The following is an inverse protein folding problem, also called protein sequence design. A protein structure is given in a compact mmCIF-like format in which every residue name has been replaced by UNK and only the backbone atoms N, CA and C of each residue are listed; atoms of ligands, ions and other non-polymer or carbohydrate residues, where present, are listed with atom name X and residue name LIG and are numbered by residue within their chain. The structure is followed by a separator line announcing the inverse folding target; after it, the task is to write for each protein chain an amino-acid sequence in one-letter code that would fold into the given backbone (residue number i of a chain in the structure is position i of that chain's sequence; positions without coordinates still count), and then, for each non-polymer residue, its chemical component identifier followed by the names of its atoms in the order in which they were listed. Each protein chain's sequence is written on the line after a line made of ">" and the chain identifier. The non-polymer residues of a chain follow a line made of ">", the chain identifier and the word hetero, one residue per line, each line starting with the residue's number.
data_IF_507176029950
#
_entry.id   IF_507176029950
#
_cell.length_a   1.000
_cell.length_b   1.000
_cell.length_c   1.000
_cell.angle_alpha   90.00
_cell.angle_beta   90.00
_cell.angle_gamma   90.00
#
_symmetry.space_group_name_H-M   'P 1'
#
loop_
_entity.id
_entity.type
_entity.pdbx_description
1 polymer ?
#
# COMPACT_ATOMS: atom_id res chain seq x y z
N UNK A 1 38.05 32.60 -31.28
CA UNK A 1 37.24 30.82 -31.20
C UNK A 1 38.59 30.08 -30.06
N UNK A 2 39.68 30.33 -29.84
CA UNK A 2 40.49 29.24 -28.86
C UNK A 2 40.04 29.52 -27.12
N UNK A 3 39.36 30.58 -26.82
CA UNK A 3 39.06 31.08 -25.67
C UNK A 3 37.38 30.31 -25.19
N UNK A 4 36.82 30.02 -25.91
CA UNK A 4 34.81 29.47 -26.25
C UNK A 4 35.47 28.09 -25.97
N UNK A 5 36.56 27.55 -27.11
CA UNK A 5 37.03 26.01 -26.92
C UNK A 5 37.09 25.62 -25.36
N UNK A 6 38.06 26.48 -24.48
CA UNK A 6 38.40 26.30 -23.57
C UNK A 6 37.59 26.33 -22.36
N UNK A 7 36.40 27.35 -22.34
CA UNK A 7 35.18 27.38 -21.48
C UNK A 7 34.62 26.17 -21.62
N UNK A 8 33.98 25.89 -23.01
CA UNK A 8 32.83 24.18 -23.26
C UNK A 8 33.90 23.09 -22.39
N UNK A 9 35.21 23.35 -22.24
CA UNK A 9 36.08 22.06 -21.57
C UNK A 9 36.15 21.94 -20.00
N UNK A 10 36.20 23.28 -19.51
CA UNK A 10 35.49 23.47 -18.37
C UNK A 10 34.26 23.17 -18.27
N UNK A 11 33.44 23.54 -18.96
CA UNK A 11 31.48 23.03 -18.18
C UNK A 11 31.67 21.17 -18.40
N UNK A 12 32.20 20.76 -19.24
CA UNK A 12 32.59 19.20 -18.93
C UNK A 12 32.82 18.39 -18.01
N UNK A 13 33.83 18.84 -17.43
CA UNK A 13 34.15 18.75 -16.00
C UNK A 13 33.50 18.62 -14.46
N UNK A 14 32.23 19.28 -15.03
CA UNK A 14 31.15 18.78 -14.15
C UNK A 14 30.26 17.58 -13.67
N UNK A 15 30.96 16.52 -13.97
CA UNK A 15 29.98 15.08 -13.98
C UNK A 15 30.88 14.60 -12.85
N UNK A 16 30.90 15.28 -11.87
CA UNK A 16 31.23 14.49 -10.67
C UNK A 16 30.08 13.22 -10.43
N UNK A 17 30.74 11.89 -10.44
CA UNK A 17 30.03 10.74 -9.54
C UNK A 17 29.13 11.23 -8.67
N UNK A 18 27.80 11.77 -8.78
CA UNK A 18 26.44 11.90 -7.99
C UNK A 18 26.07 10.87 -6.76
N UNK A 19 26.93 9.84 -6.87
CA UNK A 19 26.85 8.81 -5.70
C UNK A 19 27.50 8.39 -5.11
N UNK A 20 27.16 8.67 -3.37
CA UNK A 20 27.60 8.29 -1.79
C UNK A 20 28.42 7.10 -2.24
N UNK A 21 27.81 5.83 -2.83
CA UNK A 21 27.92 4.39 -3.03
C UNK A 21 27.11 3.81 -4.18
N UNK A 22 27.67 2.48 -4.71
CA UNK A 22 26.97 1.75 -5.20
C UNK A 22 27.88 0.75 -5.17
N UNK A 23 27.34 -0.32 -6.47
CA UNK A 23 27.87 -1.73 -6.27
C UNK A 23 27.79 -1.66 -8.06
N UNK A 24 28.67 -2.52 -8.86
CA UNK A 24 28.80 -3.04 -10.28
C UNK A 24 28.12 -4.28 -10.16
N UNK A 25 26.92 -4.65 -11.38
CA UNK A 25 26.19 -5.80 -11.53
C UNK A 25 27.20 -6.18 -12.47
N UNK A 26 27.04 -7.82 -12.49
CA UNK A 26 27.53 -8.98 -13.85
C UNK A 26 27.90 -7.71 -15.36
N UNK A 27 26.59 -7.53 -15.23
CA UNK A 27 26.50 -7.08 -16.72
C UNK A 27 27.46 -5.66 -16.86
N UNK A 28 27.95 -5.19 -15.67
CA UNK A 28 28.82 -3.83 -15.88
C UNK A 28 27.87 -2.64 -15.43
N UNK A 29 25.93 -2.66 -15.29
CA UNK A 29 25.28 -1.87 -14.84
C UNK A 29 25.36 -1.30 -13.23
N UNK A 30 25.19 -0.69 -12.60
CA UNK A 30 25.05 0.41 -11.38
C UNK A 30 24.48 0.06 -11.04
N UNK A 31 24.29 -0.51 -9.49
CA UNK A 31 23.37 -1.18 -8.53
C UNK A 31 23.74 -0.50 -7.33
N UNK A 32 22.57 -0.77 -6.55
CA UNK A 32 22.69 -0.05 -4.95
C UNK A 32 22.96 1.20 -4.83
N UNK A 33 22.62 2.23 -5.58
CA UNK A 33 23.01 3.42 -5.30
C UNK A 33 22.01 4.24 -4.31
N UNK A 34 23.29 4.87 -3.53
CA UNK A 34 23.12 6.44 -2.82
C UNK A 34 23.62 7.08 -2.62
N UNK A 35 22.62 8.47 -3.18
CA UNK A 35 22.66 9.33 -2.98
C UNK A 35 23.94 9.94 -2.49
N UNK A 36 24.15 11.53 -2.34
CA UNK A 36 24.79 12.23 -1.31
C UNK A 36 24.27 12.59 0.01
N UNK A 37 22.83 12.41 0.04
CA UNK A 37 21.50 12.40 1.35
C UNK A 37 21.85 10.90 1.96
N UNK A 38 22.02 10.37 1.47
CA UNK A 38 22.18 9.00 1.99
C UNK A 38 21.09 8.35 1.45
N UNK A 39 20.31 8.72 0.40
CA UNK A 39 18.56 7.71 0.19
C UNK A 39 19.26 7.04 -0.99
N UNK A 40 18.87 5.76 -0.69
CA UNK A 40 18.59 4.82 -2.12
C UNK A 40 18.04 5.16 -3.10
N UNK A 41 18.38 5.09 -4.63
CA UNK A 41 18.30 5.53 -5.34
C UNK A 41 18.32 4.57 -6.83
N UNK A 42 17.19 4.53 -7.61
CA UNK A 42 17.78 3.42 -8.77
C UNK A 42 17.33 2.00 -8.91
N UNK A 43 17.76 1.33 -9.85
CA UNK A 43 17.88 -0.09 -9.60
C UNK A 43 18.88 -0.66 -8.32
N UNK A 44 18.03 -2.07 -8.00
CA UNK A 44 18.54 -2.48 -6.63
C UNK A 44 18.73 -3.74 -6.69
N UNK A 45 19.18 -4.59 -6.13
CA UNK A 45 19.50 -6.01 -6.10
C UNK A 45 20.04 -6.06 -4.22
N UNK A 46 18.55 -6.84 -3.42
CA UNK A 46 18.98 -7.12 -1.90
C UNK A 46 19.04 -8.58 -2.17
N UNK A 47 20.02 -9.34 -0.87
CA UNK A 47 20.40 -10.52 -1.32
C UNK A 47 19.96 -10.83 0.90
N UNK A 48 19.23 -11.75 1.09
CA UNK A 48 18.89 -12.35 2.61
C UNK A 48 19.55 -13.73 2.34
N UNK A 49 20.08 -13.60 3.43
CA UNK A 49 20.40 -15.11 3.65
C UNK A 49 19.50 -16.09 4.25
N UNK A 50 19.65 -17.13 4.77
CA UNK A 50 18.78 -18.12 5.50
C UNK A 50 19.05 -17.83 6.80
N UNK A 51 18.18 -17.69 7.54
CA UNK A 51 18.48 -17.43 8.88
C UNK A 51 16.97 -18.09 9.98
N UNK A 52 17.73 -18.62 10.75
CA UNK A 52 16.41 -19.15 12.05
C UNK A 52 15.42 -20.03 11.47
N UNK A 53 15.96 -20.81 10.22
CA UNK A 53 14.65 -21.87 9.62
C UNK A 53 13.44 -20.67 8.86
N UNK A 54 13.88 -19.66 8.71
CA UNK A 54 13.21 -18.66 7.41
C UNK A 54 14.25 -18.67 6.36
N UNK A 55 13.41 -19.28 5.00
CA UNK A 55 14.57 -19.18 3.73
C UNK A 55 14.73 -17.72 3.07
N UNK A 56 16.25 -17.67 2.86
CA UNK A 56 16.74 -16.42 2.42
C UNK A 56 15.64 -16.19 0.99
N UNK A 57 16.45 -14.90 0.20
CA UNK A 57 15.72 -14.56 -0.83
C UNK A 57 16.50 -13.55 -1.58
N UNK A 58 16.48 -13.63 -3.11
CA UNK A 58 17.31 -12.29 -3.41
C UNK A 58 16.06 -11.28 -3.92
N UNK A 59 15.85 -10.05 -3.55
CA UNK A 59 15.03 -8.97 -4.17
C UNK A 59 15.56 -8.21 -5.20
N UNK A 60 15.00 -7.87 -6.23
CA UNK A 60 15.58 -6.62 -7.46
C UNK A 60 14.35 -5.74 -7.27
N UNK A 61 14.72 -4.64 -7.85
CA UNK A 61 13.55 -3.80 -7.93
C UNK A 61 14.03 -2.22 -8.14
N UNK A 62 13.11 -1.10 -8.37
CA UNK A 62 13.82 0.13 -7.68
C UNK A 62 13.35 1.53 -6.59
N UNK A 63 14.36 2.19 -6.42
CA UNK A 63 14.26 2.76 -5.04
C UNK A 63 14.22 4.34 -6.06
N UNK A 64 12.97 4.91 -5.55
CA UNK A 64 13.02 6.40 -5.43
C UNK A 64 13.14 7.13 -4.35
N UNK A 65 14.23 7.92 -3.94
CA UNK A 65 14.21 8.31 -2.55
C UNK A 65 14.34 7.85 -1.15
N UNK A 66 14.76 6.33 -1.36
CA UNK A 66 14.50 5.49 -0.45
C UNK A 66 13.13 4.81 -0.20
N UNK A 67 12.34 5.14 -1.53
CA UNK A 67 10.92 4.48 -1.50
C UNK A 67 10.68 3.35 -2.65
N UNK A 68 10.40 1.99 -2.29
CA UNK A 68 10.67 1.27 -3.58
C UNK A 68 9.57 1.74 -4.37
N UNK A 69 9.55 1.91 -5.93
CA UNK A 69 8.84 2.24 -6.92
C UNK A 69 9.23 1.31 -7.95
N UNK A 70 7.60 1.32 -9.03
CA UNK A 70 7.58 0.30 -10.48
C UNK A 70 7.89 -1.44 -9.41
N UNK A 71 8.29 -2.31 -10.25
CA UNK A 71 7.85 -3.86 -10.20
C UNK A 71 8.81 -3.68 -9.44
N UNK A 72 8.88 -4.92 -8.56
CA UNK A 72 9.84 -5.55 -7.74
C UNK A 72 9.68 -7.08 -7.65
N UNK A 73 10.62 -7.47 -7.83
CA UNK A 73 10.63 -8.99 -7.86
C UNK A 73 11.04 -9.66 -6.96
N UNK A 74 11.16 -10.64 -6.38
CA UNK A 74 11.89 -11.75 -5.15
C UNK A 74 11.68 -13.44 -6.03
N UNK A 75 13.30 -13.30 -5.74
CA UNK A 75 13.68 -14.77 -5.96
C UNK A 75 14.36 -15.98 -4.60
N UNK A 76 13.92 -17.32 -4.59
CA UNK A 76 14.51 -18.06 -3.91
C UNK A 76 15.90 -17.93 -4.23
N UNK A 77 17.11 -18.05 -3.14
CA UNK A 77 18.43 -18.79 -3.48
C UNK A 77 18.99 -19.57 -4.87
N UNK A 78 17.94 -20.35 -5.01
CA UNK A 78 17.88 -21.12 -6.09
C UNK A 78 17.49 -20.56 -7.62
N UNK A 79 16.96 -19.14 -7.59
CA UNK A 79 16.63 -18.45 -8.73
C UNK A 79 15.08 -18.43 -8.99
N UNK A 80 14.31 -19.23 -8.43
CA UNK A 80 12.94 -19.55 -8.47
C UNK A 80 12.28 -18.41 -8.17
N UNK A 81 11.19 -17.71 -9.13
CA UNK A 81 10.61 -16.41 -8.62
C UNK A 81 9.50 -16.74 -7.60
N UNK A 82 9.37 -16.25 -6.40
CA UNK A 82 8.31 -16.04 -5.72
C UNK A 82 7.87 -15.34 -4.98
N UNK A 83 7.87 -13.66 -5.62
CA UNK A 83 6.76 -12.95 -5.71
C UNK A 83 6.93 -12.05 -6.97
N UNK A 84 6.31 -11.45 -7.23
CA UNK A 84 6.32 -10.17 -8.40
C UNK A 84 5.19 -9.17 -7.29
N UNK A 85 5.85 -7.83 -7.32
CA UNK A 85 5.31 -7.08 -6.40
C UNK A 85 5.04 -5.24 -7.19
N UNK A 86 4.19 -4.39 -7.27
CA UNK A 86 4.36 -3.47 -8.13
C UNK A 86 4.09 -2.71 -6.99
N UNK A 87 4.83 -1.52 -7.16
CA UNK A 87 4.85 -0.58 -5.66
C UNK A 87 4.67 0.82 -6.41
N UNK A 88 4.38 1.57 -6.00
CA UNK A 88 4.00 3.18 -5.91
C UNK A 88 3.89 4.06 -4.73
N UNK A 89 4.89 4.97 -4.84
CA UNK A 89 5.20 5.64 -3.32
C UNK A 89 5.54 5.17 -2.07
N UNK A 90 5.82 3.48 -2.33
CA UNK A 90 6.05 2.71 -1.43
C UNK A 90 5.67 1.66 -0.81
N UNK A 91 4.19 2.15 -1.33
CA UNK A 91 3.12 1.24 -1.21
C UNK A 91 2.70 0.32 -2.75
N UNK A 92 2.65 -0.97 -2.03
CA UNK A 92 1.63 -1.80 -3.06
C UNK A 92 0.40 -1.44 -3.93
N UNK A 93 1.08 -1.19 -5.26
CA UNK A 93 -0.08 -0.35 -6.05
C UNK A 93 -0.25 -1.74 -7.85
N UNK A 94 -1.31 -1.74 -7.77
CA UNK A 94 -1.60 -2.66 -9.01
C UNK A 94 -1.57 -4.16 -8.99
N UNK A 95 -1.06 -4.99 -9.63
CA UNK A 95 -1.34 -6.45 -9.57
C UNK A 95 -0.15 -6.80 -8.72
N UNK A 96 -0.51 -8.04 -7.59
CA UNK A 96 1.19 -8.88 -7.28
C UNK A 96 1.15 -9.86 -7.45
N UNK A 97 2.01 -10.95 -7.21
CA UNK A 97 1.77 -12.37 -7.63
C UNK A 97 3.21 -12.65 -6.77
N UNK A 98 2.53 -13.80 -5.83
CA UNK A 98 2.86 -14.61 -5.20
C UNK A 98 2.85 -16.35 -5.61
N UNK A 99 4.05 -17.18 -5.81
CA UNK A 99 4.44 -18.21 -6.32
C UNK A 99 4.73 -19.07 -5.24
N UNK A 100 5.10 -20.28 -5.23
CA UNK A 100 5.48 -21.19 -3.94
C UNK A 100 7.01 -21.60 -4.59
N UNK A 101 7.86 -22.34 -3.49
CA UNK A 101 9.00 -22.46 -3.82
C UNK A 101 9.63 -23.38 -5.30
N UNK A 102 8.64 -23.87 -5.65
CA UNK A 102 8.42 -25.02 -7.09
C UNK A 102 8.26 -23.86 -8.37
N UNK A 103 7.73 -22.69 -8.11
CA UNK A 103 7.60 -21.70 -8.68
C UNK A 103 5.91 -21.76 -8.86
N UNK A 104 5.18 -22.65 -8.71
CA UNK A 104 3.95 -22.41 -9.22
C UNK A 104 3.24 -21.14 -7.95
N UNK A 105 2.10 -20.83 -8.98
CA UNK A 105 1.14 -19.63 -8.68
C UNK A 105 0.54 -19.76 -7.73
N UNK A 106 0.67 -19.19 -6.44
CA UNK A 106 -0.30 -19.52 -5.03
C UNK A 106 -1.49 -18.62 -5.34
N UNK A 107 -1.08 -17.06 -5.33
CA UNK A 107 -2.34 -16.01 -5.46
C UNK A 107 -1.90 -14.77 -5.88
N UNK A 108 -2.79 -14.05 -6.79
CA UNK A 108 -2.92 -12.78 -7.64
C UNK A 108 -3.80 -11.78 -6.85
N UNK A 109 -3.30 -10.59 -6.40
CA UNK A 109 -3.44 -9.43 -5.45
C UNK A 109 -3.52 -8.43 -6.25
N UNK A 110 -4.34 -7.56 -6.04
CA UNK A 110 -4.79 -6.44 -6.49
C UNK A 110 -4.56 -5.22 -5.82
N UNK A 111 -4.12 -3.90 -5.64
CA UNK A 111 -4.06 -3.26 -5.17
C UNK A 111 -3.86 -1.40 -5.33
N UNK A 112 -4.11 -0.84 -4.20
CA UNK A 112 -4.33 0.73 -4.80
C UNK A 112 -3.64 1.38 -3.26
N UNK A 113 -2.51 1.67 -4.23
CA UNK A 113 -2.05 3.30 -3.09
C UNK A 113 -2.66 4.37 -3.44
N UNK A 114 -2.58 4.98 -2.21
CA UNK A 114 -3.15 6.33 -2.24
C UNK A 114 -1.74 7.88 -2.57
N UNK A 115 -1.70 8.54 -3.13
CA UNK A 115 -0.67 10.12 -3.14
C UNK A 115 -0.41 10.21 -1.59
N UNK A 116 0.58 10.31 -1.40
CA UNK A 116 0.92 10.63 0.20
C UNK A 116 0.95 12.48 0.08
N UNK A 117 0.98 13.12 -1.17
CA UNK A 117 1.16 14.43 -1.16
C UNK A 117 -0.58 14.84 -0.89
N UNK A 118 -1.67 13.37 -1.57
CA UNK A 118 -3.08 14.18 -0.80
C UNK A 118 -3.30 13.56 0.70
N UNK A 119 -4.19 14.55 1.52
CA UNK A 119 -4.72 14.27 2.42
C UNK A 119 -5.75 13.23 2.25
N UNK A 120 -6.90 13.11 1.16
CA UNK A 120 -7.88 12.69 0.23
C UNK A 120 -7.36 12.17 -1.28
N UNK A 121 -7.97 11.10 -1.44
CA UNK A 121 -8.01 10.71 -2.83
C UNK A 121 -9.77 10.44 -3.02
N UNK A 122 -10.23 10.51 -4.51
CA UNK A 122 -11.31 9.98 -4.92
C UNK A 122 -11.15 8.89 -5.86
N UNK A 123 -11.75 7.94 -5.34
CA UNK A 123 -11.46 6.32 -6.22
C UNK A 123 -12.74 6.16 -7.06
N UNK A 124 -12.35 6.08 -8.23
CA UNK A 124 -13.56 5.54 -8.90
C UNK A 124 -13.91 4.17 -8.44
N UNK A 125 -15.10 3.63 -8.74
CA UNK A 125 -16.32 2.18 -8.25
C UNK A 125 -16.49 1.76 -9.18
N UNK A 126 -16.27 0.68 -9.49
CA UNK A 126 -16.68 0.23 -10.74
C UNK A 126 -17.74 -0.63 -10.72
N UNK A 127 -18.68 -0.74 -11.61
CA UNK A 127 -19.52 -1.90 -11.73
C UNK A 127 -19.12 -3.60 -11.93
N UNK A 128 -19.64 -4.05 -10.66
CA UNK A 128 -19.12 -5.45 -10.54
C UNK A 128 -19.57 -6.57 -11.99
N UNK A 129 -20.39 -5.90 -12.84
CA UNK A 129 -20.69 -6.93 -13.94
C UNK A 129 -20.21 -6.26 -14.79
N UNK A 130 -19.76 -5.22 -15.12
CA UNK A 130 -19.09 -4.29 -15.99
C UNK A 130 -18.44 -3.14 -15.28
N UNK A 131 -16.83 -3.76 -15.64
CA UNK A 131 -15.88 -3.23 -15.15
C UNK A 131 -15.55 -1.76 -15.91
N UNK A 132 -16.11 -1.74 -17.10
CA UNK A 132 -16.01 -0.28 -17.53
C UNK A 132 -16.89 0.77 -17.18
N UNK A 133 -18.08 0.29 -16.64
CA UNK A 133 -18.64 1.33 -16.04
C UNK A 133 -18.67 1.66 -14.66
N UNK A 134 -18.45 3.03 -14.31
CA UNK A 134 -18.44 3.96 -13.00
C UNK A 134 -19.72 3.64 -12.33
N UNK A 135 -19.72 3.16 -11.34
CA UNK A 135 -21.04 3.41 -10.67
C UNK A 135 -20.87 4.92 -9.50
N UNK A 136 -19.83 4.73 -9.06
CA UNK A 136 -19.73 6.21 -7.99
C UNK A 136 -18.26 6.70 -7.76
N UNK A 137 -18.25 7.74 -7.07
CA UNK A 137 -16.92 7.91 -7.30
C UNK A 137 -16.52 8.36 -5.70
N UNK A 138 -15.91 8.00 -4.84
CA UNK A 138 -15.68 7.42 -3.27
C UNK A 138 -14.35 8.71 -3.05
N UNK A 139 -14.92 9.78 -2.06
CA UNK A 139 -13.46 10.13 -1.78
C UNK A 139 -13.05 9.69 -0.43
N UNK A 140 -11.62 8.91 0.01
CA UNK A 140 -11.20 8.89 0.96
C UNK A 140 -10.59 9.54 2.09
N UNK A 141 -10.11 9.28 2.64
CA UNK A 141 -9.10 9.74 3.79
C UNK A 141 -7.93 8.74 3.25
N UNK A 142 -6.58 9.65 3.38
CA UNK A 142 -5.39 9.35 3.25
C UNK A 142 -4.85 8.71 4.14
N UNK A 143 -4.91 7.33 4.65
CA UNK A 143 -4.62 6.84 5.58
C UNK A 143 -2.91 6.46 5.84
N UNK A 144 -2.04 6.74 4.79
CA UNK A 144 -0.82 6.44 4.26
C UNK A 144 -0.42 5.07 3.84
N UNK A 145 -1.45 4.19 3.87
CA UNK A 145 -1.40 2.49 3.52
C UNK A 145 -1.91 2.35 1.86
N UNK A 146 -1.80 0.90 1.44
CA UNK A 146 -2.33 0.98 0.26
C UNK A 146 -3.54 -0.45 0.70
N UNK A 147 -4.84 -0.20 -0.23
CA UNK A 147 -5.95 -0.92 -0.23
C UNK A 147 -5.99 -1.73 -1.00
N UNK A 148 -6.87 -2.66 -0.54
CA UNK A 148 -7.22 -4.32 -1.43
C UNK A 148 -7.93 -3.70 -2.68
N UNK A 149 -7.67 -3.66 -3.83
CA UNK A 149 -9.04 -2.82 -4.48
C UNK A 149 -8.33 -4.34 -5.98
N UNK A 150 -9.90 -4.33 -6.46
CA UNK A 150 -9.83 -5.34 -7.65
C UNK A 150 -10.22 -6.64 -7.13
N UNK A 151 -9.96 -7.66 -7.97
CA UNK A 151 -9.77 -9.11 -7.84
C UNK A 151 -8.68 -9.47 -7.23
N UNK A 152 -8.91 -9.73 -6.06
CA UNK A 152 -8.39 -11.45 -5.50
C UNK A 152 -8.31 -12.68 -6.31
N UNK A 153 -7.52 -13.57 -6.49
CA UNK A 153 -7.22 -14.74 -7.24
C UNK A 153 -6.83 -15.79 -6.31
N UNK A 154 -6.78 -16.66 -6.21
CA UNK A 154 -6.07 -17.82 -5.33
C UNK A 154 -6.18 -19.35 -6.08
N UNK A 155 -4.79 -19.45 -6.49
CA UNK A 155 -4.54 -20.82 -7.46
C UNK A 155 -4.13 -22.43 -6.37
N UNK A 156 -4.33 -23.44 -7.41
CA UNK A 156 -3.88 -24.25 -7.18
C UNK A 156 -2.46 -24.49 -7.51
N UNK A 157 -1.59 -24.75 -6.47
CA UNK A 157 0.21 -24.57 -7.48
C UNK A 157 0.67 -25.39 -8.22
N UNK A 158 -0.27 -26.50 -7.98
CA UNK A 158 0.07 -27.63 -8.74
C UNK A 158 -0.86 -27.99 -10.21
N UNK A 159 -1.64 -27.37 -9.99
CA UNK A 159 -3.12 -27.41 -11.11
C UNK A 159 -2.89 -26.29 -12.38
N UNK A 160 -2.32 -25.03 -11.70
CA UNK A 160 -2.40 -23.85 -12.07
C UNK A 160 -4.23 -23.14 -12.29
N UNK A 161 -5.28 -23.76 -11.50
CA UNK A 161 -6.94 -23.99 -11.21
C UNK A 161 -6.74 -22.93 -10.50
N UNK A 162 -7.98 -22.08 -10.82
CA UNK A 162 -8.28 -21.19 -9.74
C UNK A 162 -9.25 -21.64 -8.92
N UNK A 163 -8.87 -21.60 -7.72
CA UNK A 163 -9.52 -22.56 -6.19
C UNK A 163 -10.97 -21.49 -5.67
N UNK A 164 -10.51 -19.99 -6.31
CA UNK A 164 -11.07 -18.75 -5.51
C UNK A 164 -10.63 -17.02 -5.94
N UNK A 165 -11.70 -16.91 -5.85
CA UNK A 165 -12.00 -15.45 -6.52
C UNK A 165 -12.94 -14.52 -5.43
N UNK A 166 -11.73 -13.41 -5.22
CA UNK A 166 -12.64 -12.26 -4.08
C UNK A 166 -12.63 -10.93 -4.81
N UNK A 167 -13.41 -10.26 -4.77
CA UNK A 167 -13.15 -8.90 -5.43
C UNK A 167 -13.23 -7.82 -4.61
N UNK A 168 -12.76 -6.71 -3.93
CA UNK A 168 -12.18 -5.94 -2.99
C UNK A 168 -12.32 -4.35 -3.68
N UNK A 169 -13.08 -4.11 -3.08
CA UNK A 169 -13.10 -2.39 -3.43
C UNK A 169 -12.96 -1.63 -1.95
N UNK A 170 -11.49 -0.93 -1.73
CA UNK A 170 -11.45 -0.17 -1.02
C UNK A 170 -11.18 -1.34 0.58
N UNK A 171 -10.35 -2.14 0.68
CA UNK A 171 -10.61 -3.31 1.65
C UNK A 171 -12.06 -3.69 2.53
N UNK A 172 -12.86 -3.36 1.45
CA UNK A 172 -14.13 -4.01 1.40
C UNK A 172 -14.45 -5.70 0.15
N UNK A 173 -14.62 -6.42 0.95
CA UNK A 173 -15.06 -7.53 -0.12
C UNK A 173 -16.32 -7.07 -0.46
N UNK A 174 -16.75 -7.25 -1.67
CA UNK A 174 -17.72 -7.15 -2.88
C UNK A 174 -18.30 -8.57 -3.15
N UNK A 175 -19.39 -9.17 -2.41
CA UNK A 175 -20.15 -10.40 -3.11
C UNK A 175 -20.60 -9.69 -4.90
N UNK A 176 -20.71 -11.12 -5.34
CA UNK A 176 -20.97 -11.00 -7.29
C UNK A 176 -22.75 -10.79 -7.06
N UNK A 177 -23.08 -10.44 -6.29
CA UNK A 177 -24.52 -9.68 -6.00
C UNK A 177 -24.68 -8.13 -6.28
N UNK A 178 -23.89 -7.76 -6.33
CA UNK A 178 -23.89 -6.35 -5.96
C UNK A 178 -24.28 -5.57 -4.85
N UNK A 179 -24.16 -6.51 -4.18
CA UNK A 179 -24.75 -5.45 -2.39
C UNK A 179 -23.82 -4.94 -2.12
N UNK A 180 -24.27 -3.44 -2.07
CA UNK A 180 -23.57 -2.65 -1.51
C UNK A 180 -22.71 -2.25 -0.65
N UNK A 181 -21.93 -1.40 -0.57
CA UNK A 181 -21.12 -0.68 0.33
C UNK A 181 -22.25 -0.39 1.42
N UNK A 182 -22.12 -1.06 2.71
CA UNK A 182 -22.43 -0.40 4.27
C UNK A 182 -22.38 0.88 4.11
N UNK A 183 -23.44 1.91 4.40
CA UNK A 183 -23.83 2.99 4.61
C UNK A 183 -22.46 3.62 5.31
N UNK A 184 -21.91 3.07 5.46
CA UNK A 184 -20.83 3.87 7.24
C UNK A 184 -19.91 4.78 6.12
N UNK A 185 -19.71 4.35 5.08
CA UNK A 185 -19.19 5.16 4.00
C UNK A 185 -19.71 6.47 3.55
N UNK A 186 -20.29 7.45 3.87
CA UNK A 186 -21.00 8.58 3.60
C UNK A 186 -19.98 9.52 2.82
N UNK A 187 -19.50 9.97 1.75
CA UNK A 187 -18.97 10.77 1.19
C UNK A 187 -19.17 12.25 2.22
N UNK A 188 -17.51 12.27 2.27
CA UNK A 188 -17.57 13.71 3.06
C UNK A 188 -17.98 14.42 2.31
N UNK A 189 -19.03 15.35 2.13
CA UNK A 189 -19.46 16.39 1.17
C UNK A 189 -18.17 17.47 1.45
N UNK A 190 -17.97 17.35 -0.36
CA UNK A 190 -16.94 18.57 -0.30
C UNK A 190 -17.80 19.89 -0.80
N UNK A 191 -17.82 20.36 0.45
CA UNK A 191 -18.42 21.92 0.63
C UNK A 191 -19.13 22.76 -0.26
N UNK A 192 -20.02 22.57 0.38
CA UNK A 192 -21.45 23.94 -0.21
C UNK A 192 -22.12 24.12 1.11
N UNK A 193 -21.31 25.21 1.73
CA UNK A 193 -22.37 26.10 2.38
C UNK A 193 -23.73 26.22 2.01
N UNK A 194 -24.57 25.78 2.29
CA UNK A 194 -26.26 25.55 3.04
C UNK A 194 -26.37 25.80 4.19
N UNK A 195 -26.90 26.84 4.58
CA UNK A 195 -27.62 26.93 5.98
C UNK A 195 -28.76 26.70 5.94
N UNK A 196 -29.33 26.10 6.82
CA UNK A 196 -30.96 25.69 6.92
C UNK A 196 -30.74 24.11 6.46
N UNK A 197 -31.42 23.28 7.32
CA UNK A 197 -32.82 23.75 9.05
C UNK A 197 -32.23 23.09 10.25
N UNK A 198 -32.44 23.63 11.52
CA UNK A 198 -32.51 22.94 12.46
C UNK A 198 -33.99 22.27 12.89
N UNK A 199 -33.91 21.01 12.51
CA UNK A 199 -34.90 20.02 13.66
C UNK A 199 -34.99 19.21 13.23
N UNK A 200 -34.74 17.82 14.30
CA UNK A 200 -34.85 16.34 14.40
C UNK A 200 -33.25 15.51 14.70
N UNK A 201 -32.66 16.17 16.00
CA UNK A 201 -31.95 15.17 16.66
C UNK A 201 -32.74 13.79 17.06
N UNK A 202 -32.54 12.70 16.02
CA UNK A 202 -32.81 11.43 16.15
C UNK A 202 -31.90 11.26 17.62
N UNK A 203 -31.93 11.17 18.62
CA UNK A 203 -31.18 10.26 19.60
C UNK A 203 -31.34 8.91 19.29
N UNK A 204 -30.51 8.50 19.51
CA UNK A 204 -30.50 6.68 19.46
C UNK A 204 -30.56 6.47 20.57
N UNK A 205 -31.57 5.99 20.85
CA UNK A 205 -31.77 5.24 22.39
C UNK A 205 -31.15 3.95 22.88
N UNK A 206 -30.65 4.58 23.97
CA UNK A 206 -29.73 3.42 24.05
C UNK A 206 -30.22 2.76 24.20
N UNK A 207 -29.81 1.05 24.09
CA UNK A 207 -30.74 0.11 24.58
C UNK A 207 -30.71 -0.15 26.03
N UNK A 208 -31.94 -1.00 26.08
CA UNK A 208 -32.47 -1.22 27.60
C UNK A 208 -31.70 -1.77 28.91
N UNK A 209 -30.58 -2.87 28.24
CA UNK A 209 -29.66 -2.98 29.09
C UNK A 209 -28.88 -2.43 29.85
N UNK A 210 -28.37 -0.79 28.40
CA UNK A 210 -27.18 -0.22 28.82
C UNK A 210 -28.04 1.24 29.98
N UNK A 211 -29.90 1.10 29.91
CA UNK A 211 -30.16 2.16 31.15
C UNK A 211 -30.67 1.28 31.94
N UNK A 212 -30.70 0.26 32.13
CA UNK A 212 -30.57 -0.50 33.57
C UNK A 212 -29.28 -0.76 34.06
N UNK A 213 -28.19 -0.85 33.54
CA UNK A 213 -27.23 -0.86 33.66
C UNK A 213 -26.30 0.61 35.14
N UNK A 214 -26.51 1.76 33.69
CA UNK A 214 -26.73 3.07 34.48
C UNK A 214 -27.28 3.47 35.34
N UNK A 215 -28.60 3.19 35.57
CA UNK A 215 -29.81 3.18 36.70
C UNK A 215 -28.95 2.19 37.60
N UNK A 216 -28.57 1.39 37.63
CA UNK A 216 -28.29 0.48 39.03
C UNK A 216 -26.92 1.12 39.30
N UNK A 217 -26.38 1.42 38.62
CA UNK A 217 -24.49 2.23 38.61
C UNK A 217 -24.78 3.54 39.02
N UNK A 218 -25.70 4.67 38.99
CA UNK A 218 -25.47 6.06 39.28
C UNK A 218 -25.15 6.31 40.68
N UNK A 219 -25.32 5.65 41.69
CA UNK A 219 -24.78 6.19 43.02
C UNK A 219 -23.61 5.20 43.36
N UNK A 220 -22.70 4.80 42.49
CA UNK A 220 -21.35 4.53 43.25
C UNK A 220 -20.41 5.15 42.37
N UNK A 221 -19.77 5.85 43.48
CA UNK A 221 -18.37 6.40 43.27
C UNK A 221 -17.75 5.96 42.06
N UNK A 222 -16.80 6.79 41.04
CA UNK A 222 -15.83 6.14 40.25
C UNK A 222 -14.50 5.42 40.68
N UNK A 223 -14.99 4.27 40.35
CA UNK A 223 -13.53 3.38 41.08
C UNK A 223 -12.03 4.20 39.89
N UNK A 224 -11.35 4.82 40.38
CA UNK A 224 -9.87 4.81 39.76
C UNK A 224 -9.31 3.96 39.06
N UNK A 225 -9.59 3.73 38.06
CA UNK A 225 -8.21 2.70 37.76
C UNK A 225 -6.99 2.63 37.67
N UNK A 226 -6.75 2.13 38.12
CA UNK A 226 -4.50 1.99 38.56
C UNK A 226 -4.89 1.97 37.30
N UNK A 227 -3.68 3.08 36.93
CA UNK A 227 -2.48 3.02 35.89
C UNK A 227 -1.40 2.34 36.35
N UNK A 228 -1.29 1.21 35.17
CA UNK A 228 -0.72 -0.39 35.40
C UNK A 228 1.28 0.31 35.32
N UNK A 229 1.61 1.50 36.78
CA UNK A 229 3.05 1.87 36.67
C UNK A 229 3.22 1.33 37.91
N UNK A 230 4.26 0.22 37.67
CA UNK A 230 4.96 -0.78 38.91
C UNK A 230 6.46 0.05 39.04
N UNK A 231 6.36 0.88 39.88
CA UNK A 231 8.03 1.56 40.17
C UNK A 231 8.88 0.40 40.66
N UNK A 232 9.79 0.88 39.84
CA UNK A 232 11.35 0.51 40.22
C UNK A 232 11.62 1.07 40.04
#
# INVERSE_FOLDING_TARGET
>A
MRIIFCFLLLVSMNSFAQWKDYSIGVRGDTLNRVDLKGKKQGPWSIHVDDLRGEKGYEEEGYFENDVKEGTWKRYSLQGIKIAEENYRWGKLNGRSKYFTYNGGLLRSESWRAMDPANAFDTVEVFDVIDPTKVVKRVVIKNEGIALKHGEWSYYDPVEGVIVKTENYQLDKLVNNQGEAFDDELKPLGVGGYSKSDTTGKKTLTKPQAVIDYEKKNSGKKKVKTRDGRTGY
#
